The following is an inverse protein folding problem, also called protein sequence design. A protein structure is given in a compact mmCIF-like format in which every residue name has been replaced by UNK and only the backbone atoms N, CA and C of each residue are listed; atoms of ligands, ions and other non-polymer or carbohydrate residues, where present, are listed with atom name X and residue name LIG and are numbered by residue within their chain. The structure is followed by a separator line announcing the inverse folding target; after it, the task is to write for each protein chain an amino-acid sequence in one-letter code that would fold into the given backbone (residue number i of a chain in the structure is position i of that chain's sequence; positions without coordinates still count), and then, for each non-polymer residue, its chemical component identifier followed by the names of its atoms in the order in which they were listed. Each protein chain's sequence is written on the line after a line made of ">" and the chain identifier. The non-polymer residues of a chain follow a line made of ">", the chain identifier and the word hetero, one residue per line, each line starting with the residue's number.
data_IF_655487463807
#
_entry.id   IF_655487463807
#
_cell.length_a   1.000
_cell.length_b   1.000
_cell.length_c   1.000
_cell.angle_alpha   90.00
_cell.angle_beta   90.00
_cell.angle_gamma   90.00
#
_symmetry.space_group_name_H-M   'P 1'
#
loop_
_entity.id
_entity.type
_entity.pdbx_description
1 polymer ?
#
# COMPACT_ATOMS: atom_id res chain seq x y z
N UNK A 1 -76.86 30.23 -3.07
CA UNK A 1 -76.13 30.00 -2.13
C UNK A 1 -76.19 28.47 -2.16
N UNK A 2 -75.14 27.80 -2.43
CA UNK A 2 -74.21 26.42 -2.19
C UNK A 2 -73.09 26.01 -2.94
N UNK A 3 -72.19 26.71 -2.26
CA UNK A 3 -70.88 26.49 -2.98
C UNK A 3 -69.98 24.86 -2.25
N UNK A 4 -69.53 23.98 -3.14
CA UNK A 4 -69.36 22.82 -2.63
C UNK A 4 -67.92 22.95 -2.10
N UNK A 5 -67.27 22.71 -1.11
CA UNK A 5 -66.06 22.82 -0.63
C UNK A 5 -65.28 21.39 -1.71
N UNK A 6 -64.42 21.41 -2.09
CA UNK A 6 -62.94 20.74 -2.27
C UNK A 6 -62.21 20.12 -1.43
N UNK A 7 -61.87 19.38 -0.25
CA UNK A 7 -61.30 18.80 0.49
C UNK A 7 -60.13 18.13 0.06
N UNK A 8 -58.89 18.78 0.36
CA UNK A 8 -57.48 18.53 0.05
C UNK A 8 -57.45 17.17 0.49
N UNK A 9 -56.56 16.47 -0.46
CA UNK A 9 -55.67 15.33 -0.43
C UNK A 9 -54.67 15.22 1.17
N UNK A 10 -54.66 14.30 1.69
CA UNK A 10 -54.05 14.87 3.29
C UNK A 10 -52.63 13.61 2.84
N UNK A 11 -51.45 14.44 3.19
CA UNK A 11 -49.91 14.39 3.04
C UNK A 11 -49.75 13.19 3.72
N UNK A 12 -50.08 12.93 4.39
CA UNK A 12 -49.50 11.48 5.46
C UNK A 12 -48.83 10.15 4.78
N UNK A 13 -48.85 10.22 3.39
CA UNK A 13 -48.18 9.19 2.86
C UNK A 13 -46.96 9.08 2.81
N UNK A 14 -46.45 10.30 2.66
CA UNK A 14 -45.03 10.41 2.04
C UNK A 14 -43.57 10.19 2.88
N UNK A 15 -44.51 10.84 4.46
CA UNK A 15 -43.18 10.51 5.41
C UNK A 15 -43.03 9.00 5.95
N UNK A 16 -44.20 8.13 5.66
CA UNK A 16 -44.24 6.66 6.25
C UNK A 16 -43.50 5.79 5.31
N UNK A 17 -43.49 6.49 3.47
CA UNK A 17 -42.41 5.30 2.63
C UNK A 17 -41.20 5.99 3.00
N UNK A 18 -40.88 7.50 2.84
CA UNK A 18 -39.59 7.54 3.62
C UNK A 18 -38.64 6.75 4.61
N UNK A 19 -39.27 6.65 5.79
CA UNK A 19 -39.11 6.40 6.81
C UNK A 19 -38.80 4.34 6.74
N UNK A 20 -39.98 4.07 6.02
CA UNK A 20 -39.80 2.96 5.34
C UNK A 20 -38.41 2.57 4.30
N UNK A 21 -37.79 3.65 3.62
CA UNK A 21 -36.76 3.71 2.73
C UNK A 21 -35.68 3.90 3.23
N UNK A 22 -35.77 4.62 4.16
CA UNK A 22 -34.98 4.61 5.23
C UNK A 22 -34.37 3.71 5.85
N UNK A 23 -35.35 2.71 6.68
CA UNK A 23 -35.13 1.75 7.17
C UNK A 23 -34.53 0.53 6.65
N UNK A 24 -35.20 0.57 5.40
CA UNK A 24 -34.63 -0.73 4.35
C UNK A 24 -33.32 -0.29 3.90
N UNK A 25 -33.09 0.56 4.12
CA UNK A 25 -31.47 1.28 3.60
C UNK A 25 -30.70 1.02 4.81
N UNK A 26 -31.15 0.97 5.95
CA UNK A 26 -29.89 1.06 6.81
C UNK A 26 -29.90 -0.63 7.21
N UNK A 27 -30.84 -1.49 7.23
CA UNK A 27 -31.11 -2.73 7.18
C UNK A 27 -30.18 -3.63 6.27
N UNK A 28 -30.15 -2.50 4.74
CA UNK A 28 -29.24 -3.32 3.50
C UNK A 28 -27.75 -3.06 4.09
N UNK A 29 -27.69 -1.57 4.42
CA UNK A 29 -25.79 -1.47 5.03
C UNK A 29 -25.76 -1.90 5.90
N UNK A 30 -26.23 -2.27 7.02
CA UNK A 30 -26.06 -3.63 8.09
C UNK A 30 -26.01 -4.84 7.96
N UNK A 31 -26.72 -5.32 6.92
CA UNK A 31 -26.90 -6.72 6.26
C UNK A 31 -25.16 -6.77 5.10
N UNK A 32 -24.98 -5.60 4.37
CA UNK A 32 -23.70 -5.78 3.40
C UNK A 32 -21.99 -5.21 4.70
N UNK A 33 -22.34 -4.82 5.59
CA UNK A 33 -21.38 -4.54 6.56
C UNK A 33 -20.92 -5.92 7.64
N UNK A 34 -21.74 -6.58 7.40
CA UNK A 34 -22.17 -7.87 8.03
C UNK A 34 -21.48 -9.15 7.17
N UNK A 35 -21.95 -9.28 5.63
CA UNK A 35 -21.69 -9.84 5.02
C UNK A 35 -19.59 -9.63 5.15
N UNK A 36 -19.47 -8.47 4.60
CA UNK A 36 -17.66 -7.94 4.67
C UNK A 36 -17.40 -8.46 6.09
N UNK A 37 -17.98 -8.19 6.95
CA UNK A 37 -17.59 -8.75 8.33
C UNK A 37 -17.25 -10.01 8.54
N UNK A 38 -18.17 -10.52 8.03
CA UNK A 38 -17.65 -12.20 7.92
C UNK A 38 -17.16 -12.42 7.03
N UNK A 39 -16.82 -12.13 5.78
CA UNK A 39 -16.10 -12.33 4.49
C UNK A 39 -14.51 -12.09 5.03
N UNK A 40 -14.22 -11.22 5.97
CA UNK A 40 -12.79 -10.85 6.01
C UNK A 40 -12.35 -11.99 7.23
N UNK A 41 -13.44 -12.15 8.49
CA UNK A 41 -13.24 -13.13 9.70
C UNK A 41 -12.90 -14.77 8.80
N UNK A 42 -13.65 -14.95 7.84
CA UNK A 42 -13.02 -16.05 7.08
C UNK A 42 -12.07 -15.98 6.37
N UNK A 43 -11.71 -14.79 5.86
CA UNK A 43 -10.47 -14.77 5.06
C UNK A 43 -9.35 -14.87 5.83
N UNK A 44 -9.02 -16.85 5.99
CA UNK A 44 -7.84 -17.00 6.26
C UNK A 44 -6.20 -16.67 5.87
N UNK A 45 -6.29 -15.44 6.42
CA UNK A 45 -4.28 -14.57 5.26
C UNK A 45 -3.50 -14.91 6.18
N UNK A 46 -3.06 -15.82 5.49
CA UNK A 46 -1.53 -16.51 5.94
C UNK A 46 -0.88 -15.37 6.27
N UNK A 47 0.25 -15.08 7.19
CA UNK A 47 1.31 -14.34 7.28
C UNK A 47 2.59 -14.14 6.25
N UNK A 48 2.24 -15.57 5.21
CA UNK A 48 2.94 -15.61 3.96
C UNK A 48 2.11 -14.79 2.91
N UNK A 49 0.51 -14.14 2.98
CA UNK A 49 0.40 -13.70 2.28
C UNK A 49 0.47 -12.54 2.48
N UNK A 50 0.03 -11.67 3.68
CA UNK A 50 0.82 -10.65 4.23
C UNK A 50 1.70 -10.42 3.85
N UNK A 51 2.90 -10.65 3.93
CA UNK A 51 3.91 -10.97 3.07
C UNK A 51 4.33 -10.41 1.78
N UNK A 52 3.78 -10.98 1.01
CA UNK A 52 3.53 -11.32 -0.68
C UNK A 52 3.04 -10.01 -0.84
N UNK A 53 1.59 -9.17 -0.19
CA UNK A 53 0.62 -8.28 -0.38
C UNK A 53 1.41 -7.02 0.50
N UNK A 54 2.38 -7.47 1.34
CA UNK A 54 3.50 -5.45 1.20
C UNK A 54 4.82 -5.56 0.33
N UNK A 55 5.07 -6.42 -0.12
CA UNK A 55 6.12 -6.79 -0.79
C UNK A 55 5.47 -6.52 -2.49
N UNK A 56 4.45 -6.78 -2.74
CA UNK A 56 3.60 -6.08 -3.86
C UNK A 56 3.57 -4.63 -3.52
N UNK A 57 3.30 -4.19 -2.75
CA UNK A 57 2.89 -2.54 -2.57
C UNK A 57 4.30 -1.64 -2.68
N UNK A 58 5.32 -2.45 -2.10
CA UNK A 58 6.65 -1.93 -1.76
C UNK A 58 7.34 -1.84 -3.30
N UNK A 59 6.71 -2.80 -4.46
CA UNK A 59 7.58 -2.87 -5.34
C UNK A 59 7.21 -2.03 -6.78
N UNK A 60 5.40 -1.80 -6.44
CA UNK A 60 4.66 -0.60 -6.89
C UNK A 60 5.08 0.70 -6.83
N UNK A 61 5.86 1.09 -5.06
CA UNK A 61 6.27 2.54 -4.90
C UNK A 61 7.81 2.47 -5.86
N UNK A 62 8.73 1.24 -5.65
CA UNK A 62 10.03 1.24 -6.70
C UNK A 62 9.58 1.70 -7.75
N UNK A 63 9.05 1.38 -9.17
CA UNK A 63 8.23 1.82 -10.25
C UNK A 63 7.80 3.15 -10.48
N UNK A 64 6.76 3.53 -9.24
CA UNK A 64 6.16 4.88 -9.43
C UNK A 64 7.19 6.20 -8.76
N UNK A 65 7.44 5.82 -8.07
CA UNK A 65 8.30 7.19 -6.60
C UNK A 65 9.55 6.83 -7.15
N UNK A 66 10.15 5.73 -7.67
CA UNK A 66 11.62 5.70 -7.81
C UNK A 66 11.77 5.30 -9.27
N UNK A 67 10.94 6.00 -10.22
CA UNK A 67 11.04 5.64 -11.64
C UNK A 67 12.86 6.33 -12.46
N UNK A 68 13.16 7.17 -11.60
CA UNK A 68 14.61 7.82 -11.99
C UNK A 68 15.41 7.14 -11.21
N UNK A 69 15.81 6.18 -10.27
CA UNK A 69 16.91 5.20 -10.25
C UNK A 69 17.51 4.59 -10.78
N UNK A 70 18.75 5.03 -11.23
CA UNK A 70 19.55 4.08 -11.94
C UNK A 70 19.21 2.48 -12.08
N UNK A 71 19.40 1.52 -13.48
CA UNK A 71 18.95 0.42 -13.09
C UNK A 71 19.32 -0.81 -12.39
N UNK A 72 20.60 -0.53 -12.00
CA UNK A 72 21.12 -0.98 -11.29
C UNK A 72 20.69 -1.51 -9.45
N UNK A 73 20.78 -0.14 -9.49
CA UNK A 73 20.39 0.15 -8.48
C UNK A 73 18.74 -0.17 -7.58
N UNK A 74 17.79 0.01 -9.02
CA UNK A 74 16.41 -0.51 -8.76
C UNK A 74 16.61 -2.28 -8.39
N UNK A 75 17.84 -2.89 -9.10
CA UNK A 75 17.68 -4.12 -9.42
C UNK A 75 18.31 -4.91 -7.67
N UNK A 76 18.89 -3.83 -7.07
CA UNK A 76 19.21 -3.91 -6.00
C UNK A 76 18.21 -4.04 -4.64
N UNK A 77 17.31 -2.73 -5.03
CA UNK A 77 16.32 -2.34 -3.76
C UNK A 77 15.16 -3.35 -4.09
N UNK A 78 15.28 -4.02 -5.19
CA UNK A 78 13.75 -5.32 -5.61
C UNK A 78 14.63 -6.46 -5.36
N UNK A 79 15.95 -6.79 -4.86
CA UNK A 79 16.19 -7.77 -4.45
C UNK A 79 15.98 -7.88 -3.14
N UNK A 80 16.42 -6.60 -2.49
CA UNK A 80 15.93 -6.41 -0.98
C UNK A 80 14.40 -6.23 -0.68
N UNK A 81 13.84 -5.86 -0.82
CA UNK A 81 12.77 -6.24 -1.00
C UNK A 81 11.97 -7.14 -0.92
N UNK A 82 12.20 -8.49 -1.84
CA UNK A 82 12.16 -10.01 -2.29
C UNK A 82 12.41 -10.52 -0.89
N UNK A 83 13.96 -10.63 -0.96
CA UNK A 83 14.45 -11.45 0.21
C UNK A 83 14.75 -10.80 1.65
N UNK A 84 14.33 -9.31 2.16
CA UNK A 84 14.51 -9.29 3.57
C UNK A 84 13.09 -8.32 3.55
N UNK A 85 12.30 -9.11 4.98
CA UNK A 85 11.37 -8.78 4.77
C UNK A 85 10.97 -7.68 6.00
N UNK A 86 12.95 -6.98 6.71
CA UNK A 86 12.15 -5.69 7.26
C UNK A 86 12.74 -4.80 6.24
N UNK A 87 13.37 -4.91 6.00
CA UNK A 87 13.51 -4.08 4.78
C UNK A 87 12.19 -3.32 3.58
N UNK A 88 11.48 -4.21 3.72
CA UNK A 88 10.13 -3.90 2.95
C UNK A 88 9.23 -3.21 3.36
N UNK A 89 9.66 -3.35 5.00
CA UNK A 89 8.87 -2.55 5.71
C UNK A 89 9.15 -0.93 6.19
N UNK A 90 10.88 -0.83 6.42
CA UNK A 90 11.18 0.50 6.46
C UNK A 90 10.88 1.02 4.77
N UNK A 91 11.05 0.29 3.93
CA UNK A 91 11.01 1.27 2.62
C UNK A 91 9.38 1.59 2.07
N UNK A 92 8.73 1.05 2.89
CA UNK A 92 7.55 1.28 2.37
C UNK A 92 6.72 1.97 3.78
N UNK A 93 7.26 2.11 5.01
CA UNK A 93 7.06 3.11 6.02
C UNK A 93 7.31 4.60 5.67
N UNK A 94 8.72 4.49 5.24
CA UNK A 94 9.13 5.74 4.70
C UNK A 94 8.79 6.52 3.34
N UNK A 95 7.66 5.68 3.11
CA UNK A 95 7.21 6.75 1.47
C UNK A 95 6.30 7.91 1.00
N UNK A 96 6.70 8.59 2.84
CA UNK A 96 5.49 9.72 2.88
C UNK A 96 6.39 11.21 3.30
N UNK A 97 7.74 10.68 2.91
CA UNK A 97 8.73 12.11 3.49
C UNK A 97 10.03 12.40 3.14
N UNK A 98 10.18 13.49 2.96
CA UNK A 98 11.83 13.96 2.51
C UNK A 98 12.80 12.72 3.20
N UNK A 99 12.70 11.60 4.04
CA UNK A 99 13.29 10.69 4.99
C UNK A 99 12.87 9.71 3.81
N UNK A 100 12.09 9.17 2.83
CA UNK A 100 12.17 8.43 2.01
C UNK A 100 13.91 8.28 1.26
N UNK A 101 13.77 9.53 0.24
CA UNK A 101 14.88 9.92 -0.77
C UNK A 101 16.39 10.06 0.06
N UNK A 102 16.13 10.51 1.19
CA UNK A 102 17.61 10.38 1.82
C UNK A 102 17.83 8.36 2.47
N UNK A 103 16.92 7.88 2.75
CA UNK A 103 17.17 6.47 2.85
C UNK A 103 17.20 6.07 1.62
N UNK A 104 17.22 6.08 0.61
CA UNK A 104 17.60 5.48 -0.85
C UNK A 104 18.67 5.85 -1.55
N UNK A 105 18.98 7.20 -0.68
CA UNK A 105 20.49 7.55 -0.73
C UNK A 105 21.62 7.16 -0.24
N UNK A 106 21.35 6.91 1.13
CA UNK A 106 22.13 6.50 1.81
C UNK A 106 22.25 5.04 1.62
N UNK A 107 21.58 4.15 1.45
CA UNK A 107 21.91 2.64 0.87
C UNK A 107 22.58 2.45 -0.71
N UNK A 108 22.08 3.71 -1.51
CA UNK A 108 22.98 3.70 -2.79
C UNK A 108 24.70 4.08 -2.67
N UNK A 109 24.73 4.72 -1.70
CA UNK A 109 25.88 5.10 -1.05
C UNK A 109 26.94 3.76 -0.71
N UNK A 110 25.78 2.99 -0.04
CA UNK A 110 26.81 1.92 0.82
C UNK A 110 26.77 0.80 0.13
N UNK A 111 26.26 0.67 -0.79
CA UNK A 111 26.39 -0.25 -2.02
C UNK A 111 27.32 0.08 -3.04
N UNK A 112 27.94 2.32 -3.64
CA UNK A 112 28.46 2.13 -4.29
C UNK A 112 29.68 2.03 -3.39
N UNK A 113 29.94 2.34 -2.21
CA UNK A 113 31.22 1.78 -1.41
C UNK A 113 31.58 0.53 -1.16
N UNK A 114 30.38 -0.22 -1.45
CA UNK A 114 30.93 -2.04 -1.18
C UNK A 114 31.61 -2.70 -2.44
N UNK A 115 30.66 -1.89 -3.19
CA UNK A 115 31.29 -2.02 -4.95
C UNK A 115 32.49 -1.53 -5.25
N UNK A 116 33.06 -0.48 -4.64
CA UNK A 116 34.24 0.50 -5.07
C UNK A 116 35.27 -0.46 -4.04
N UNK A 117 35.30 -0.80 -3.08
CA UNK A 117 36.02 -1.92 -2.15
C UNK A 117 36.13 -3.11 -3.21
N UNK A 118 35.33 -4.04 -3.22
CA UNK A 118 35.42 -5.05 -4.13
C UNK A 118 36.14 -4.91 -5.24
N UNK A 119 36.39 -3.41 -5.93
CA UNK A 119 37.38 -3.25 -7.01
C UNK A 119 38.52 -2.78 -6.65
N UNK A 120 38.91 -2.43 -5.69
CA UNK A 120 39.97 -1.94 -4.82
C UNK A 120 40.90 -3.05 -4.57
N UNK A 121 40.21 -4.17 -4.03
CA UNK A 121 40.77 -5.50 -3.51
C UNK A 121 41.63 -6.43 -4.57
N UNK A 122 41.63 -6.41 -5.96
CA UNK A 122 42.21 -6.76 -6.94
C UNK A 122 43.74 -6.57 -7.15
N UNK A 123 43.61 -4.94 -6.31
CA UNK A 123 44.79 -4.20 -7.08
C UNK A 123 46.01 -4.32 -5.92
N UNK A 124 45.64 -4.61 -4.47
CA UNK A 124 46.41 -4.37 -3.73
C UNK A 124 47.23 -5.54 -3.34
N UNK A 125 47.20 -6.63 -4.32
CA UNK A 125 47.47 -7.62 -4.16
C UNK A 125 49.05 -8.56 -4.92
N UNK A 126 48.83 -7.46 -6.03
CA UNK A 126 50.82 -7.41 -6.43
C UNK A 126 51.72 -6.61 -5.90
N UNK A 127 51.82 -7.43 -4.78
CA UNK A 127 53.73 -7.38 -4.49
C UNK A 127 54.26 -8.41 -5.22
N UNK A 128 54.88 -7.27 -6.00
CA UNK A 128 56.21 -8.15 -6.93
C UNK A 128 57.12 -8.82 -5.85
N UNK A 129 57.30 -10.06 -5.16
CA UNK A 129 57.95 -10.80 -4.73
C UNK A 129 59.35 -10.60 -5.23
N UNK A 130 60.68 -10.35 -4.73
CA UNK A 130 61.66 -9.98 -4.87
C UNK A 130 62.88 -11.25 -4.46
N UNK A 131 62.07 -12.39 -4.29
CA UNK A 131 63.12 -13.28 -4.26
C UNK A 131 63.69 -14.68 -5.19
#
# INVERSE_FOLDING_TARGET
>A
MATAAIAPPSHKSASALQSHTAESLMLGMQGSLNFLTSSLNNLNITPEDKVSAHRAVALTMLQEQDGDLLKDIKAFIRAMIIHNVGFTDVYTLTADKDEHAEFIRAEVEDMQIKLMAKELLPVALTIPNPF
#
